data_IF_024516262764
#
_entry.id   IF_024516262764
#
_cell.length_a   1.000
_cell.length_b   1.000
_cell.length_c   1.000
_cell.angle_alpha   90.00
_cell.angle_beta   90.00
_cell.angle_gamma   90.00
#
_symmetry.space_group_name_H-M   'P 1'
#
loop_
_entity.id
_entity.type
_entity.pdbx_description
1 polymer ?
#
# COMPACT_ATOMS: atom_id res chain seq x y z
N UNK A 1 -21.98 9.15 -42.01
CA UNK A 1 -22.22 8.26 -40.53
C UNK A 1 -21.99 6.91 -40.62
N UNK A 2 -21.19 6.04 -41.80
CA UNK A 2 -20.64 4.79 -42.23
C UNK A 2 -19.14 4.83 -41.53
N UNK A 3 -18.24 5.93 -41.35
CA UNK A 3 -17.03 6.12 -41.03
C UNK A 3 -17.37 6.19 -39.11
N UNK A 4 -18.28 6.78 -38.78
CA UNK A 4 -18.59 6.40 -37.18
C UNK A 4 -18.77 5.63 -36.34
N UNK A 5 -19.63 4.46 -37.12
CA UNK A 5 -19.79 3.02 -36.86
C UNK A 5 -18.93 2.33 -36.93
N UNK A 6 -17.83 2.28 -38.17
CA UNK A 6 -16.41 1.79 -38.25
C UNK A 6 -15.21 1.99 -36.58
N UNK A 7 -15.23 3.05 -36.58
CA UNK A 7 -14.29 3.78 -35.30
C UNK A 7 -14.99 2.80 -34.12
N UNK A 8 -16.41 3.25 -33.90
CA UNK A 8 -16.82 2.40 -32.74
C UNK A 8 -16.57 1.13 -32.25
N UNK A 9 -17.02 0.11 -33.24
CA UNK A 9 -16.93 -1.42 -33.61
C UNK A 9 -15.20 -1.12 -33.50
N UNK A 10 -14.17 -0.86 -33.83
CA UNK A 10 -12.85 -0.99 -33.68
C UNK A 10 -12.80 -0.75 -32.12
N UNK A 11 -12.99 0.71 -32.06
CA UNK A 11 -12.64 0.93 -30.42
C UNK A 11 -12.88 -0.48 -29.55
N UNK A 12 -13.93 -0.63 -29.62
CA UNK A 12 -14.69 -1.80 -28.79
C UNK A 12 -13.62 -3.35 -28.95
N UNK A 13 -13.47 -3.63 -30.44
CA UNK A 13 -12.35 -4.77 -30.13
C UNK A 13 -11.09 -4.97 -29.58
N UNK A 14 -10.52 -3.74 -29.69
CA UNK A 14 -9.44 -3.31 -28.85
C UNK A 14 -9.21 -3.03 -27.13
N UNK A 15 -10.41 -2.76 -26.52
CA UNK A 15 -10.85 -3.36 -25.44
C UNK A 15 -10.98 -4.95 -25.39
N UNK A 16 -11.64 -5.43 -25.71
CA UNK A 16 -11.45 -6.49 -25.47
C UNK A 16 -10.34 -7.84 -25.50
N UNK A 17 -9.23 -7.19 -26.16
CA UNK A 17 -8.09 -7.95 -26.03
C UNK A 17 -7.11 -7.07 -24.49
N UNK A 18 -7.22 -6.07 -24.25
CA UNK A 18 -6.46 -5.21 -22.86
C UNK A 18 -7.45 -5.87 -21.19
N UNK A 19 -8.50 -7.24 -21.43
CA UNK A 19 -8.94 -7.59 -20.13
C UNK A 19 -8.07 -8.97 -19.84
N UNK A 20 -7.35 -9.10 -20.36
CA UNK A 20 -5.60 -9.80 -20.05
C UNK A 20 -4.85 -8.97 -19.09
N UNK A 21 -4.99 -7.84 -19.10
CA UNK A 21 -4.01 -7.38 -17.98
C UNK A 21 -4.59 -7.24 -16.71
N UNK A 22 -4.85 -7.80 -16.18
CA UNK A 22 -5.23 -8.11 -14.68
C UNK A 22 -5.25 -9.20 -14.41
N UNK A 23 -4.21 -10.30 -13.99
CA UNK A 23 -4.10 -11.47 -13.15
C UNK A 23 -5.29 -11.43 -11.91
N UNK A 24 -6.13 -12.15 -11.74
CA UNK A 24 -7.15 -11.81 -11.08
C UNK A 24 -6.50 -12.65 -9.64
N UNK A 25 -5.42 -12.39 -8.79
CA UNK A 25 -5.44 -12.88 -7.72
C UNK A 25 -5.45 -14.48 -7.79
N UNK A 26 -4.73 -15.05 -8.29
CA UNK A 26 -4.25 -16.35 -8.81
C UNK A 26 -2.78 -16.92 -7.83
N UNK A 27 -2.31 -15.84 -7.36
CA UNK A 27 -1.19 -15.33 -6.43
C UNK A 27 -1.31 -16.07 -5.21
N UNK A 28 -1.80 -17.16 -4.92
CA UNK A 28 -1.76 -17.62 -3.11
C UNK A 28 -2.67 -19.10 -2.99
N UNK A 29 -3.21 -20.10 -3.87
CA UNK A 29 -3.44 -21.08 -3.51
C UNK A 29 -2.08 -22.17 -3.67
N UNK A 30 -1.03 -21.53 -2.74
CA UNK A 30 -0.06 -23.06 -2.74
C UNK A 30 -1.16 -23.59 -1.54
N UNK A 31 -1.74 -24.65 -2.13
CA UNK A 31 -1.60 -25.84 -1.25
C UNK A 31 -0.36 -26.41 -1.21
N UNK A 32 0.26 -26.21 -0.13
CA UNK A 32 1.30 -26.54 0.20
C UNK A 32 1.15 -28.32 1.00
N UNK A 33 0.71 -28.98 -0.66
CA UNK A 33 0.83 -30.44 -0.54
C UNK A 33 2.50 -30.84 0.09
N UNK A 34 2.44 -31.21 1.77
CA UNK A 34 4.06 -30.61 1.97
C UNK A 34 4.16 -32.52 1.35
N UNK A 35 4.83 -32.67 0.39
CA UNK A 35 5.33 -34.64 -0.39
C UNK A 35 6.01 -34.66 1.16
N UNK A 36 5.30 -35.36 1.48
CA UNK A 36 6.11 -35.96 3.13
C UNK A 36 6.70 -37.38 2.67
N UNK A 37 7.86 -37.74 2.83
CA UNK A 37 8.22 -38.84 2.01
C UNK A 37 7.88 -40.00 2.69
N UNK A 38 7.01 -40.73 2.21
CA UNK A 38 6.83 -42.02 2.84
C UNK A 38 7.93 -42.98 2.69
N UNK A 39 8.78 -43.28 3.60
CA UNK A 39 9.04 -44.42 4.20
C UNK A 39 9.34 -45.95 3.81
N UNK A 40 9.56 -46.38 2.57
CA UNK A 40 9.62 -48.16 2.71
C UNK A 40 9.17 -49.24 3.18
N UNK A 41 9.41 -49.41 4.38
CA UNK A 41 9.53 -49.57 5.40
C UNK A 41 8.25 -48.55 6.55
N UNK A 42 6.88 -49.32 6.76
CA UNK A 42 5.54 -48.04 7.20
C UNK A 42 5.77 -47.31 8.21
N UNK A 43 5.02 -46.18 7.79
CA UNK A 43 5.29 -44.63 9.29
C UNK A 43 4.96 -45.40 10.48
N UNK A 44 5.98 -46.02 11.33
CA UNK A 44 5.77 -46.45 12.74
C UNK A 44 6.44 -44.86 13.36
N UNK A 45 6.86 -44.84 12.74
CA UNK A 45 7.60 -42.87 13.53
C UNK A 45 7.90 -42.05 12.75
N UNK A 46 7.90 -40.65 13.35
CA UNK A 46 8.14 -39.60 12.54
C UNK A 46 7.00 -38.22 12.01
N UNK A 47 7.26 -37.69 11.43
CA UNK A 47 6.23 -36.13 11.37
C UNK A 47 4.47 -36.83 10.21
N UNK A 48 5.12 -38.23 9.39
CA UNK A 48 4.10 -38.57 8.33
C UNK A 48 2.69 -39.62 9.84
N UNK A 49 3.43 -40.08 10.55
CA UNK A 49 2.22 -41.08 11.17
C UNK A 49 1.56 -39.80 12.12
N UNK A 50 2.04 -38.86 12.61
CA UNK A 50 1.38 -37.74 13.49
C UNK A 50 0.68 -36.73 12.72
N UNK A 51 0.25 -36.65 11.42
CA UNK A 51 -0.17 -36.36 9.81
C UNK A 51 -1.41 -37.14 9.57
N UNK A 52 -1.14 -38.53 9.49
CA UNK A 52 -1.98 -39.66 9.24
C UNK A 52 -2.90 -39.94 10.16
N UNK A 53 -2.77 -40.55 11.32
CA UNK A 53 -3.75 -40.56 12.74
C UNK A 53 -3.84 -38.88 13.27
N UNK A 54 -3.70 -37.70 12.51
CA UNK A 54 -4.70 -36.39 13.16
C UNK A 54 -6.61 -36.56 13.12
N UNK A 55 -6.85 -36.91 14.07
CA UNK A 55 -8.36 -36.44 14.43
C UNK A 55 -8.88 -35.56 13.62
N UNK A 56 -9.88 -35.51 12.25
CA UNK A 56 -10.51 -34.84 11.31
C UNK A 56 -10.58 -33.63 11.79
N UNK A 57 -11.03 -34.05 13.40
CA UNK A 57 -11.79 -32.36 14.07
C UNK A 57 -10.62 -31.21 14.21
N UNK A 58 -8.95 -31.73 14.21
CA UNK A 58 -7.98 -30.92 14.59
C UNK A 58 -7.95 -30.49 12.82
N UNK A 59 -7.54 -31.11 11.83
CA UNK A 59 -7.69 -30.92 10.37
C UNK A 59 -8.75 -29.76 9.88
N UNK A 60 -9.67 -29.85 10.44
CA UNK A 60 -10.57 -29.00 10.33
C UNK A 60 -10.39 -28.00 10.53
N UNK A 61 -10.35 -27.38 11.70
CA UNK A 61 -9.85 -26.09 12.62
C UNK A 61 -9.11 -25.05 11.53
N UNK A 62 -8.17 -25.25 11.05
CA UNK A 62 -7.39 -24.37 10.61
C UNK A 62 -7.31 -23.98 9.29
N UNK A 63 -8.56 -24.47 8.84
CA UNK A 63 -8.80 -23.77 7.47
C UNK A 63 -9.58 -22.54 7.34
N UNK A 64 -9.67 -21.94 8.08
CA UNK A 64 -11.16 -20.25 7.97
C UNK A 64 -10.78 -19.07 9.21
N UNK A 65 -9.59 -19.00 8.77
CA UNK A 65 -9.13 -17.35 8.63
C UNK A 65 -10.07 -17.19 7.37
N UNK A 66 -10.84 -16.68 7.40
CA UNK A 66 -11.72 -16.28 5.79
C UNK A 66 -10.36 -14.91 5.23
N UNK A 67 -10.11 -14.93 3.87
CA UNK A 67 -9.18 -13.87 3.51
C UNK A 67 -10.08 -13.12 3.39
N UNK A 68 -10.26 -12.13 4.35
CA UNK A 68 -11.07 -10.85 4.35
C UNK A 68 -10.22 -10.55 3.14
N UNK A 69 -10.77 -9.82 1.76
CA UNK A 69 -11.02 -9.53 0.84
C UNK A 69 -10.89 -8.07 0.96
N UNK A 70 -9.26 -7.30 1.25
CA UNK A 70 -9.20 -5.95 1.49
C UNK A 70 -9.58 -5.21 0.34
N UNK A 71 -10.98 -5.00 0.25
CA UNK A 71 -11.67 -4.43 -0.46
C UNK A 71 -10.93 -2.81 -0.19
N UNK A 72 -10.16 -2.68 -0.93
CA UNK A 72 -9.39 -1.39 -1.25
C UNK A 72 -9.65 0.17 0.35
N UNK A 73 -10.28 0.54 -0.27
CA UNK A 73 -10.31 2.03 0.96
C UNK A 73 -12.14 2.33 0.45
N UNK A 74 -12.49 2.41 1.76
CA UNK A 74 -14.23 2.25 2.05
C UNK A 74 -14.74 0.95 1.78
N UNK A 75 -13.75 -0.09 1.73
CA UNK A 75 -14.76 -1.12 0.96
C UNK A 75 -14.84 -1.28 -0.76
N UNK A 76 -14.54 -0.02 -1.50
CA UNK A 76 -14.39 -0.09 -2.73
C UNK A 76 -13.49 -0.96 -3.17
N UNK A 77 -13.34 -1.58 -4.26
CA UNK A 77 -12.14 -2.10 -5.41
C UNK A 77 -11.84 -0.94 -5.92
N UNK A 78 -10.66 -1.36 -7.15
CA UNK A 78 -10.14 -0.38 -8.08
C UNK A 78 -11.69 -0.24 -9.54
N UNK A 79 -12.10 -1.52 -9.70
CA UNK A 79 -13.39 -1.50 -10.56
C UNK A 79 -14.35 -0.46 -10.11
N UNK A 80 -14.72 0.08 -8.82
CA UNK A 80 -15.68 0.05 -8.28
C UNK A 80 -15.81 1.40 -8.01
N UNK A 81 -14.45 2.21 -7.53
CA UNK A 81 -13.41 3.52 -7.80
C UNK A 81 -13.92 3.97 -9.50
N UNK A 82 -13.31 2.86 -10.16
CA UNK A 82 -13.55 3.55 -12.00
C UNK A 82 -14.81 3.84 -12.47
N UNK A 83 -15.79 3.08 -11.81
CA UNK A 83 -17.19 3.60 -12.66
C UNK A 83 -17.87 4.77 -11.67
N UNK A 84 -17.89 5.08 -10.16
CA UNK A 84 -17.46 6.45 -9.84
C UNK A 84 -16.92 7.58 -10.12
N UNK A 85 -15.77 7.21 -10.63
CA UNK A 85 -14.98 8.51 -11.46
C UNK A 85 -15.61 8.75 -12.88
N UNK A 86 -16.08 7.76 -13.60
CA UNK A 86 -16.96 7.87 -14.79
C UNK A 86 -18.52 8.71 -14.68
N UNK A 87 -18.93 8.26 -14.01
CA UNK A 87 -20.00 8.94 -12.88
C UNK A 87 -19.87 10.58 -12.52
N UNK A 88 -18.96 10.50 -11.77
CA UNK A 88 -18.52 11.77 -11.64
C UNK A 88 -17.82 12.85 -12.36
N UNK A 89 -17.45 12.67 -13.69
CA UNK A 89 -17.15 13.22 -14.81
C UNK A 89 -18.20 13.59 -15.92
N UNK A 90 -18.73 12.81 -15.71
CA UNK A 90 -20.25 12.72 -16.93
C UNK A 90 -21.24 14.20 -15.55
N UNK A 91 -20.89 14.42 -15.07
CA UNK A 91 -21.82 15.36 -13.80
C UNK A 91 -21.46 16.64 -13.88
N UNK A 92 -19.80 16.52 -13.81
CA UNK A 92 -19.05 17.70 -13.53
C UNK A 92 -18.53 17.92 -14.98
N UNK A 93 -18.03 16.98 -15.55
CA UNK A 93 -17.19 17.14 -16.81
C UNK A 93 -15.71 16.96 -16.28
N UNK A 94 -15.22 15.75 -17.39
CA UNK A 94 -13.77 15.55 -17.58
C UNK A 94 -12.80 16.56 -17.79
N UNK A 95 -13.31 17.73 -17.89
CA UNK A 95 -12.13 19.15 -18.08
C UNK A 95 -12.11 19.82 -16.79
N UNK A 96 -13.53 19.76 -15.64
CA UNK A 96 -13.08 19.97 -14.81
C UNK A 96 -12.45 19.52 -13.43
N UNK A 97 -12.92 18.15 -13.60
CA UNK A 97 -11.76 16.97 -12.61
C UNK A 97 -10.49 16.96 -13.41
N UNK A 98 -9.84 17.30 -14.25
CA UNK A 98 -8.56 17.58 -14.62
C UNK A 98 -7.79 19.05 -14.44
N UNK A 99 -8.76 19.60 -14.42
CA UNK A 99 -8.54 21.56 -13.61
C UNK A 99 -8.28 21.51 -12.64
N UNK A 100 -9.21 20.52 -11.27
CA UNK A 100 -8.98 20.62 -10.32
C UNK A 100 -8.06 19.63 -9.85
N UNK A 101 -7.85 18.58 -10.36
CA UNK A 101 -6.50 17.92 -9.75
C UNK A 101 -4.88 18.29 -10.43
N UNK A 102 -4.83 19.19 -11.55
CA UNK A 102 -3.89 20.14 -11.68
C UNK A 102 -3.68 21.61 -10.35
N UNK A 103 -5.05 21.62 -10.26
CA UNK A 103 -4.66 22.95 -8.96
C UNK A 103 -4.11 22.06 -7.69
N UNK A 104 -4.90 21.04 -7.44
CA UNK A 104 -4.50 20.18 -6.21
C UNK A 104 -3.10 19.79 -6.41
N UNK A 105 -2.90 18.93 -7.72
CA UNK A 105 -1.31 18.35 -7.90
C UNK A 105 -0.20 19.54 -7.70
N UNK A 106 -0.72 20.66 -7.85
CA UNK A 106 0.11 21.93 -7.80
C UNK A 106 0.37 22.22 -6.22
N UNK A 107 -0.59 22.09 -5.75
CA UNK A 107 -0.50 22.38 -4.50
C UNK A 107 0.41 21.65 -3.54
N UNK A 108 -0.16 19.84 -3.85
CA UNK A 108 0.62 18.76 -3.23
C UNK A 108 2.02 18.87 -3.33
N UNK A 109 2.76 19.68 -4.77
CA UNK A 109 3.58 19.86 -4.89
C UNK A 109 4.47 20.51 -3.86
N UNK A 110 3.87 21.75 -3.99
CA UNK A 110 4.20 23.08 -3.42
C UNK A 110 4.07 22.62 -1.58
N UNK A 111 3.39 21.80 -1.11
CA UNK A 111 3.38 20.91 -0.03
C UNK A 111 3.99 19.81 0.28
N UNK A 112 5.05 19.58 -0.96
CA UNK A 112 6.01 19.17 -0.52
C UNK A 112 7.52 19.28 -0.26
N UNK A 113 7.77 20.69 -0.22
CA UNK A 113 8.77 21.43 -0.30
C UNK A 113 8.55 22.13 0.78
N UNK A 114 7.85 22.79 1.94
CA UNK A 114 7.40 22.71 3.05
C UNK A 114 7.76 21.93 4.07
N UNK A 115 7.62 20.49 4.10
CA UNK A 115 8.16 19.60 5.10
C UNK A 115 9.81 19.90 5.18
N UNK A 116 10.36 19.87 4.29
CA UNK A 116 11.40 19.48 3.95
C UNK A 116 12.12 21.10 4.73
N UNK A 117 11.65 22.14 4.12
CA UNK A 117 12.52 23.87 4.97
C UNK A 117 12.38 23.49 6.53
N UNK A 118 11.23 22.98 6.87
CA UNK A 118 10.29 22.69 8.20
C UNK A 118 11.22 21.78 9.18
N UNK A 119 11.71 20.74 8.59
CA UNK A 119 12.96 19.62 9.09
C UNK A 119 13.88 20.41 9.00
N UNK A 120 14.51 20.88 7.91
CA UNK A 120 16.01 22.00 8.38
C UNK A 120 15.89 23.21 9.00
N UNK A 121 15.19 23.49 9.04
CA UNK A 121 14.57 24.94 10.21
C UNK A 121 14.62 24.07 11.50
N UNK A 122 14.16 23.00 11.75
CA UNK A 122 13.97 22.31 13.07
C UNK A 122 15.50 21.91 13.20
N UNK A 123 16.45 21.22 12.86
CA UNK A 123 17.54 20.41 12.33
C UNK A 123 18.59 22.14 12.89
N UNK A 124 18.67 22.90 11.81
CA UNK A 124 19.27 23.99 12.36
C UNK A 124 18.91 24.83 14.37
N UNK A 125 17.57 25.18 13.92
CA UNK A 125 17.13 25.51 15.21
C UNK A 125 17.33 24.85 16.92
N UNK A 126 18.12 23.30 16.59
CA UNK A 126 18.46 22.42 17.32
C UNK A 126 19.66 22.84 18.22
N UNK A 127 20.20 23.11 16.67
CA UNK A 127 21.65 23.42 16.77
C UNK A 127 22.04 24.88 17.30
N UNK A 128 21.27 25.63 16.96
CA UNK A 128 21.56 26.94 17.69
C UNK A 128 21.16 26.99 18.95
N UNK A 129 20.16 26.00 19.51
CA UNK A 129 19.69 26.23 20.68
C UNK A 129 20.75 25.40 21.74
N UNK A 130 21.31 24.74 21.05
CA UNK A 130 22.44 23.79 21.68
C UNK A 130 23.98 24.61 21.89
N UNK A 131 24.18 25.70 20.78
CA UNK A 131 25.03 26.76 21.26
C UNK A 131 24.63 27.71 22.09
N UNK A 132 23.79 28.28 21.84
CA UNK A 132 23.10 29.41 23.01
C UNK A 132 23.16 28.17 24.39
N UNK A 133 23.01 27.30 24.87
CA UNK A 133 22.81 26.42 25.63
C UNK A 133 24.18 26.75 27.00
N UNK A 134 25.25 25.98 25.31
CA UNK A 134 26.44 25.44 26.08
C UNK A 134 27.28 27.30 26.34
N UNK A 135 27.08 28.59 25.45
CA UNK A 135 27.51 30.01 25.61
C UNK A 135 27.38 29.86 27.06
N UNK A 136 26.31 29.74 27.45
CA UNK A 136 25.34 30.14 28.84
C UNK A 136 26.06 29.53 30.13
N UNK A 137 26.09 28.26 29.86
CA UNK A 137 26.65 27.39 30.93
C UNK A 137 28.63 27.80 31.06
N UNK A 138 28.48 28.30 29.75
CA UNK A 138 30.14 28.46 29.84
C UNK A 138 30.35 29.59 30.47
N UNK A 139 29.76 31.10 30.26
CA UNK A 139 29.78 32.19 30.75
C UNK A 139 29.11 32.22 32.45
N UNK A 140 27.94 31.23 32.64
CA UNK A 140 27.72 30.81 34.15
C UNK A 140 29.11 30.05 34.82
N UNK A 141 29.68 29.28 34.39
CA UNK A 141 31.25 28.92 35.04
C UNK A 141 31.98 29.83 35.25
N UNK A 142 32.54 30.77 34.49
CA UNK A 142 33.57 31.68 34.74
C UNK A 142 32.99 33.12 35.26
N UNK A 143 31.96 33.03 35.63
CA UNK A 143 31.52 33.88 36.66
C UNK A 143 31.61 33.91 38.28
N UNK A 144 31.50 32.38 38.31
CA UNK A 144 31.50 31.51 39.62
C UNK A 144 32.84 31.21 40.11
N UNK A 145 33.89 31.54 39.18
CA UNK A 145 35.11 30.85 39.17
C UNK A 145 35.82 32.80 39.59
N UNK A 146 35.69 33.86 39.47
CA UNK A 146 36.03 35.18 39.48
C UNK A 146 35.49 35.60 41.39
N UNK A 147 34.76 35.21 42.08
CA UNK A 147 34.52 35.74 43.46
C UNK A 147 34.84 34.65 44.11
N UNK A 148 35.44 34.16 44.21
CA UNK A 148 36.96 32.90 44.91
C UNK A 148 38.30 33.46 44.65
#
# INVERSE_FOLDING_TARGET
MKFFIGTIVSFAALISNALAFAPGNAFGVHKSAAVIPKPSFGNAQGASYIADNQARAIQRQRSSVASVQTMGLFGLGGPEIAIILIAGAFLLGPQKLAELGKEAGKMAGELKEVPKEFQQGLAEGEKEAQRMKKEIADSIKDADKVET
#
